data_IF_337317492204
#
_entry.id   IF_337317492204
#
_cell.length_a   1.000
_cell.length_b   1.000
_cell.length_c   1.000
_cell.angle_alpha   90.00
_cell.angle_beta   90.00
_cell.angle_gamma   90.00
#
_symmetry.space_group_name_H-M   'P 1'
#
loop_
_entity.id
_entity.type
_entity.pdbx_description
1 polymer ?
#
# COMPACT_ATOMS: atom_id res chain seq x y z
N UNK A 1 -41.99 -15.38 70.82
CA UNK A 1 -41.95 -15.04 68.96
C UNK A 1 -40.76 -14.48 68.31
N UNK A 2 -40.58 -12.76 68.72
CA UNK A 2 -40.04 -12.15 68.40
C UNK A 2 -38.32 -12.30 68.55
N UNK A 3 -37.81 -12.48 69.74
CA UNK A 3 -36.42 -13.27 69.62
C UNK A 3 -35.98 -14.35 69.32
N UNK A 4 -37.00 -15.23 68.08
CA UNK A 4 -36.87 -16.02 67.22
C UNK A 4 -36.69 -15.62 65.99
N UNK A 5 -37.48 -14.81 66.07
CA UNK A 5 -37.56 -13.69 64.46
C UNK A 5 -36.27 -13.23 64.36
N UNK A 6 -35.57 -12.28 65.64
CA UNK A 6 -34.31 -11.65 65.45
C UNK A 6 -33.00 -12.29 65.41
N UNK A 7 -33.01 -13.63 66.02
CA UNK A 7 -32.43 -14.44 65.75
C UNK A 7 -31.77 -15.70 64.27
N UNK A 8 -32.95 -15.18 63.25
CA UNK A 8 -33.07 -15.93 61.94
C UNK A 8 -32.18 -14.90 61.09
N UNK A 9 -33.07 -13.81 61.50
CA UNK A 9 -32.20 -12.23 61.08
C UNK A 9 -30.83 -12.00 61.07
N UNK A 10 -30.54 -12.60 62.70
CA UNK A 10 -28.79 -12.31 62.86
C UNK A 10 -28.22 -13.90 61.93
N UNK A 11 -28.75 -14.25 62.08
CA UNK A 11 -27.95 -16.01 61.20
C UNK A 11 -27.77 -15.69 59.44
N UNK A 12 -28.65 -14.95 59.02
CA UNK A 12 -29.65 -14.71 57.30
C UNK A 12 -28.73 -13.52 57.03
N UNK A 13 -28.36 -12.47 57.97
CA UNK A 13 -27.73 -11.49 57.73
C UNK A 13 -25.97 -11.55 57.97
N UNK A 14 -25.45 -12.32 58.94
CA UNK A 14 -24.17 -12.83 59.07
C UNK A 14 -23.80 -13.63 58.01
N UNK A 15 -24.54 -14.61 57.14
CA UNK A 15 -24.43 -15.34 56.05
C UNK A 15 -24.52 -14.39 54.68
N UNK A 16 -25.10 -13.38 54.68
CA UNK A 16 -25.00 -12.26 53.36
C UNK A 16 -23.57 -11.58 53.60
N UNK A 17 -23.56 -11.35 54.34
CA UNK A 17 -21.95 -10.30 54.85
C UNK A 17 -21.04 -11.40 54.30
N UNK A 18 -20.85 -12.86 54.81
CA UNK A 18 -19.95 -13.36 54.92
C UNK A 18 -19.96 -14.40 53.38
N UNK A 19 -20.94 -13.91 52.49
CA UNK A 19 -21.14 -14.19 50.91
C UNK A 19 -20.69 -13.27 50.07
N UNK A 20 -20.25 -12.01 50.72
CA UNK A 20 -19.78 -10.63 50.08
C UNK A 20 -18.19 -10.34 50.34
N UNK A 21 -17.81 -11.63 51.06
CA UNK A 21 -16.39 -11.77 51.14
C UNK A 21 -15.73 -12.54 50.34
N UNK A 22 -16.10 -13.07 49.50
CA UNK A 22 -15.23 -13.67 47.82
C UNK A 22 -15.79 -12.47 47.38
N UNK A 23 -14.36 -11.73 47.30
CA UNK A 23 -13.88 -10.56 46.29
C UNK A 23 -14.39 -10.83 45.15
N UNK A 24 -14.90 -9.75 44.73
CA UNK A 24 -14.98 -9.71 43.17
C UNK A 24 -13.17 -9.31 42.69
N UNK A 25 -12.76 -10.16 43.03
CA UNK A 25 -11.88 -10.37 42.17
C UNK A 25 -12.25 -10.79 40.57
N UNK A 26 -12.81 -9.60 39.87
CA UNK A 26 -13.12 -9.68 38.69
C UNK A 26 -11.28 -9.77 37.87
N UNK A 27 -11.53 -10.58 37.09
CA UNK A 27 -10.21 -11.46 36.43
C UNK A 27 -10.09 -10.06 35.64
N UNK A 28 -8.98 -8.87 35.73
CA UNK A 28 -8.50 -8.22 35.48
C UNK A 28 -7.44 -9.37 34.40
N UNK A 29 -7.96 -10.11 33.65
CA UNK A 29 -7.08 -10.81 33.12
C UNK A 29 -5.98 -10.13 32.94
N UNK A 30 -4.66 -10.51 33.78
CA UNK A 30 -3.98 -9.74 34.04
C UNK A 30 -3.15 -10.04 32.43
N UNK A 31 -2.35 -9.05 31.58
CA UNK A 31 -1.88 -9.04 30.10
C UNK A 31 -0.72 -10.20 30.24
N UNK A 32 -1.17 -11.12 30.64
CA UNK A 32 -0.24 -12.59 30.39
C UNK A 32 0.44 -12.67 29.01
N UNK A 33 -0.28 -12.06 27.63
CA UNK A 33 0.07 -11.67 26.56
C UNK A 33 -0.56 -10.33 25.78
N UNK A 34 -0.09 -9.86 25.17
CA UNK A 34 -0.77 -9.09 24.20
C UNK A 34 -0.18 -8.52 23.34
N UNK A 35 -0.93 -8.27 22.11
CA UNK A 35 -0.46 -8.46 20.77
C UNK A 35 -0.48 -6.71 20.42
N UNK A 36 0.37 -6.19 19.65
CA UNK A 36 0.92 -4.97 18.98
C UNK A 36 1.15 -4.85 17.71
N UNK A 37 0.40 -4.27 17.07
CA UNK A 37 1.08 -4.00 15.38
C UNK A 37 2.68 -3.26 15.43
N UNK A 38 3.13 -3.97 14.53
CA UNK A 38 4.32 -2.96 13.78
C UNK A 38 4.45 -2.22 12.76
N UNK A 39 4.85 -0.98 12.16
CA UNK A 39 5.07 -0.56 11.50
C UNK A 39 6.25 0.25 10.43
N UNK A 40 6.80 -0.36 9.95
CA UNK A 40 8.23 0.42 9.45
C UNK A 40 7.94 0.56 8.02
N UNK A 41 8.72 1.86 7.35
CA UNK A 41 8.66 2.64 5.84
C UNK A 41 9.95 3.00 6.42
N UNK A 42 10.42 2.77 4.53
CA UNK A 42 11.55 3.55 3.92
C UNK A 42 11.46 3.93 2.72
N UNK A 43 11.65 5.42 2.33
CA UNK A 43 11.80 6.18 1.11
C UNK A 43 13.21 5.57 0.51
N UNK A 44 12.82 4.63 -0.99
CA UNK A 44 13.85 5.19 -1.59
C UNK A 44 14.12 5.56 -2.68
N UNK A 45 15.43 6.33 -3.31
CA UNK A 45 14.78 6.78 -4.97
C UNK A 45 14.67 5.62 -5.62
N UNK A 46 13.78 5.96 -6.67
CA UNK A 46 13.59 5.02 -7.61
C UNK A 46 14.74 4.35 -8.57
N UNK A 47 15.27 3.08 -8.87
CA UNK A 47 15.86 3.03 -9.92
C UNK A 47 15.11 2.84 -11.42
N UNK A 48 13.61 2.98 -11.56
CA UNK A 48 13.12 2.40 -12.63
C UNK A 48 12.01 3.47 -13.05
N UNK A 49 11.39 3.54 -13.92
CA UNK A 49 10.07 4.47 -14.38
C UNK A 49 9.39 4.21 -15.52
N UNK A 50 7.92 3.81 -15.36
CA UNK A 50 7.53 3.24 -16.54
C UNK A 50 6.38 4.64 -16.93
N UNK A 51 6.58 5.12 -18.01
CA UNK A 51 5.20 6.19 -18.65
C UNK A 51 4.43 5.48 -19.31
N UNK A 52 2.96 5.97 -19.18
CA UNK A 52 2.12 5.03 -19.79
C UNK A 52 1.59 6.11 -20.26
N UNK A 53 1.07 5.66 -22.02
CA UNK A 53 0.62 6.82 -22.92
C UNK A 53 -0.32 6.73 -23.92
N UNK A 54 -0.57 7.51 -24.26
CA UNK A 54 -1.51 7.24 -25.45
C UNK A 54 -1.69 7.62 -26.74
N UNK A 55 -1.70 7.53 -27.81
CA UNK A 55 -2.13 7.70 -28.92
C UNK A 55 -3.46 7.97 -29.71
N UNK A 56 -3.66 8.61 -30.00
CA UNK A 56 -5.21 8.61 -30.15
C UNK A 56 -5.04 9.54 -31.63
N UNK A 57 -5.38 8.71 -33.10
CA UNK A 57 -5.39 9.54 -34.32
C UNK A 57 -6.97 9.22 -34.47
N UNK A 58 -7.73 10.21 -35.34
CA UNK A 58 -8.86 10.34 -35.85
C UNK A 58 -9.21 10.08 -37.80
N UNK A 59 -9.46 9.87 -38.12
CA UNK A 59 -9.82 9.45 -39.46
C UNK A 59 -11.34 9.66 -40.63
N UNK A 60 -11.63 10.03 -41.47
CA UNK A 60 -12.82 9.34 -42.08
C UNK A 60 -12.71 7.97 -42.24
N UNK A 61 -11.77 6.84 -42.22
CA UNK A 61 -11.69 5.84 -42.39
C UNK A 61 -10.84 5.00 -41.32
N UNK A 62 -11.12 3.90 -40.68
CA UNK A 62 -10.73 3.33 -39.67
C UNK A 62 -9.14 3.17 -39.66
N UNK A 63 -9.47 2.43 -40.95
CA UNK A 63 -7.42 2.02 -41.63
C UNK A 63 -6.88 3.18 -41.61
N UNK A 64 -7.10 4.28 -42.04
CA UNK A 64 -5.91 5.88 -42.03
C UNK A 64 -5.73 6.05 -40.71
N UNK A 65 -6.77 5.89 -39.45
CA UNK A 65 -6.51 6.33 -38.56
C UNK A 65 -5.69 5.72 -37.56
N UNK A 66 -5.49 4.17 -37.87
CA UNK A 66 -4.81 3.39 -37.68
C UNK A 66 -3.28 3.33 -38.01
N UNK A 67 -3.26 3.61 -39.21
CA UNK A 67 -2.30 4.01 -39.98
C UNK A 67 -1.15 5.33 -39.53
N UNK A 68 -1.85 6.13 -39.12
CA UNK A 68 -1.27 7.13 -38.53
C UNK A 68 -0.57 7.12 -36.96
N UNK A 69 -1.87 6.31 -36.05
CA UNK A 69 -1.51 5.96 -35.06
C UNK A 69 0.15 5.31 -34.89
N UNK A 70 0.35 4.21 -35.66
CA UNK A 70 1.28 2.97 -36.38
C UNK A 70 2.89 4.06 -36.84
N UNK A 71 2.56 4.94 -37.42
CA UNK A 71 3.62 5.98 -38.07
C UNK A 71 4.29 6.86 -36.65
N UNK A 72 3.85 6.86 -36.22
CA UNK A 72 3.71 8.09 -34.73
C UNK A 72 4.34 6.46 -33.37
N UNK A 73 4.27 5.46 -33.59
CA UNK A 73 4.38 4.23 -32.55
C UNK A 73 5.76 3.41 -33.26
N UNK A 74 5.86 3.87 -34.38
CA UNK A 74 7.13 3.47 -35.12
C UNK A 74 7.91 4.40 -34.82
N UNK A 75 7.89 5.36 -34.70
CA UNK A 75 8.99 6.67 -34.91
C UNK A 75 9.88 6.43 -33.31
N UNK A 76 8.71 6.27 -32.18
CA UNK A 76 8.96 6.01 -31.08
C UNK A 76 9.47 4.96 -30.71
N UNK A 77 9.39 3.56 -31.38
CA UNK A 77 9.75 2.74 -31.13
C UNK A 77 12.06 2.69 -31.69
N UNK A 78 11.81 3.58 -32.84
CA UNK A 78 13.11 3.73 -33.22
C UNK A 78 13.89 4.62 -31.99
N UNK A 79 13.62 5.13 -31.01
CA UNK A 79 14.27 6.05 -30.36
C UNK A 79 14.24 5.32 -28.97
N UNK A 80 13.30 5.09 -28.39
CA UNK A 80 13.17 4.47 -27.28
C UNK A 80 13.16 2.61 -27.36
N UNK A 81 13.17 1.66 -28.08
CA UNK A 81 13.05 0.27 -28.02
C UNK A 81 12.17 -0.26 -28.21
N UNK A 82 11.96 -0.86 -26.67
CA UNK A 82 10.36 -1.87 -26.56
C UNK A 82 9.90 -0.97 -25.71
N UNK A 83 8.44 -1.65 -26.77
CA UNK A 83 6.61 -0.37 -26.09
C UNK A 83 6.30 -1.18 -25.88
N UNK A 84 5.98 -1.98 -24.62
CA UNK A 84 3.97 -2.85 -24.39
C UNK A 84 3.02 -1.78 -24.90
N UNK A 85 2.20 -2.94 -25.69
CA UNK A 85 1.37 -2.44 -25.81
C UNK A 85 -0.26 -2.53 -24.73
N UNK A 86 -1.03 -1.82 -23.97
CA UNK A 86 -1.12 -2.30 -22.83
C UNK A 86 -3.26 -2.12 -23.19
N UNK A 87 -3.55 -1.57 -24.59
CA UNK A 87 -4.74 -1.61 -25.52
C UNK A 87 -4.90 -1.13 -26.25
N UNK A 88 -6.01 -1.62 -26.98
CA UNK A 88 -6.69 -0.54 -28.32
C UNK A 88 -8.21 -0.86 -28.54
N UNK A 89 -8.34 0.48 -28.74
CA UNK A 89 -10.01 1.14 -28.75
C UNK A 89 -9.89 1.72 -30.52
N UNK A 90 -11.13 1.28 -30.80
CA UNK A 90 -11.54 1.96 -32.36
C UNK A 90 -12.74 2.18 -32.10
N UNK A 91 -13.09 3.37 -32.31
CA UNK A 91 -14.71 3.69 -32.22
C UNK A 91 -14.84 4.65 -33.89
N UNK A 92 -16.49 4.64 -34.02
CA UNK A 92 -16.70 5.18 -35.02
C UNK A 92 -18.10 6.68 -34.41
N UNK A 93 -17.57 7.86 -34.83
CA UNK A 93 -18.17 8.87 -34.15
C UNK A 93 -19.34 9.59 -35.09
N UNK A 94 -20.55 8.99 -34.53
CA UNK A 94 -21.41 9.19 -35.90
C UNK A 94 -22.05 10.33 -36.55
N UNK A 95 -21.84 11.55 -35.78
CA UNK A 95 -22.02 12.92 -35.75
C UNK A 95 -20.88 13.58 -37.05
N UNK A 96 -19.59 13.05 -36.65
CA UNK A 96 -18.65 13.61 -37.48
C UNK A 96 -18.59 12.59 -38.89
N UNK A 97 -18.66 11.08 -38.41
CA UNK A 97 -18.43 10.28 -39.68
C UNK A 97 -17.06 9.85 -39.52
N UNK A 98 -16.87 10.67 -38.43
CA UNK A 98 -14.67 9.59 -38.72
C UNK A 98 -14.79 8.45 -37.47
N UNK A 99 -13.40 7.77 -37.59
CA UNK A 99 -13.33 6.80 -37.28
C UNK A 99 -12.00 7.61 -35.99
N UNK A 100 -11.99 7.44 -34.35
CA UNK A 100 -11.03 7.18 -33.62
C UNK A 100 -10.11 5.96 -33.13
N UNK A 101 -9.03 5.93 -33.66
CA UNK A 101 -8.25 5.13 -32.73
C UNK A 101 -7.67 5.54 -31.84
N UNK A 102 -7.45 4.66 -30.44
CA UNK A 102 -6.96 5.38 -29.64
C UNK A 102 -6.31 3.27 -29.00
N UNK A 103 -4.82 3.96 -28.60
CA UNK A 103 -3.91 2.68 -28.56
C UNK A 103 -3.15 3.40 -27.14
N UNK A 104 -3.37 2.41 -26.38
CA UNK A 104 -2.31 2.96 -25.25
C UNK A 104 -1.05 2.06 -25.15
N UNK A 105 0.26 2.43 -24.52
CA UNK A 105 1.04 1.74 -24.37
C UNK A 105 1.89 1.97 -22.81
N UNK A 106 2.50 1.31 -22.68
CA UNK A 106 3.67 1.56 -21.32
C UNK A 106 5.17 1.25 -22.06
N UNK A 107 6.34 1.80 -21.28
CA UNK A 107 7.55 2.29 -21.77
C UNK A 107 8.31 2.44 -20.65
N UNK A 108 8.91 1.43 -20.50
CA UNK A 108 9.89 1.49 -18.57
C UNK A 108 11.32 1.38 -19.04
N UNK A 109 12.00 2.33 -18.29
CA UNK A 109 13.16 3.01 -17.93
C UNK A 109 13.94 2.60 -17.04
N UNK A 110 14.88 2.59 -16.78
CA UNK A 110 15.92 2.37 -15.49
C UNK A 110 16.95 3.89 -15.81
N UNK A 111 16.69 4.67 -16.31
CA UNK A 111 17.18 5.92 -16.50
C UNK A 111 16.24 7.04 -15.97
N UNK A 112 15.87 7.17 -14.70
CA UNK A 112 15.17 7.48 -14.25
C UNK A 112 15.32 9.38 -14.37
N UNK A 113 16.25 9.76 -14.35
CA UNK A 113 16.56 10.96 -14.85
C UNK A 113 16.63 11.76 -15.98
N UNK A 114 16.08 11.03 -16.99
CA UNK A 114 15.75 11.07 -18.43
C UNK A 114 14.57 11.04 -18.43
N UNK A 115 13.56 11.10 -17.71
CA UNK A 115 11.91 10.95 -17.79
C UNK A 115 11.48 12.43 -18.21
N UNK A 116 11.96 13.69 -18.25
CA UNK A 116 11.66 14.72 -18.70
C UNK A 116 11.78 15.05 -20.39
N UNK A 117 13.03 14.78 -20.41
CA UNK A 117 13.09 14.41 -21.77
C UNK A 117 12.77 13.35 -22.43
N UNK A 118 12.03 12.04 -22.47
CA UNK A 118 11.41 11.04 -22.47
C UNK A 118 10.52 11.39 -23.08
N UNK A 119 9.47 12.20 -22.14
CA UNK A 119 7.89 12.28 -22.19
C UNK A 119 7.97 13.70 -23.37
N UNK A 120 8.87 14.56 -23.33
CA UNK A 120 9.05 15.60 -24.01
C UNK A 120 9.03 14.71 -25.76
N UNK A 121 9.97 14.17 -25.33
CA UNK A 121 10.06 13.27 -27.23
C UNK A 121 9.25 12.77 -27.69
N UNK A 122 8.56 11.77 -26.61
CA UNK A 122 7.07 11.41 -26.93
C UNK A 122 6.37 12.63 -27.72
N UNK A 123 5.48 13.23 -26.68
CA UNK A 123 5.20 14.66 -27.23
C UNK A 123 5.23 15.37 -28.32
N UNK A 124 6.30 15.19 -29.12
CA UNK A 124 6.74 15.85 -30.26
C UNK A 124 6.61 15.00 -31.43
N UNK A 125 6.61 13.45 -30.79
CA UNK A 125 6.81 12.29 -31.73
C UNK A 125 5.19 12.26 -32.28
N UNK A 126 4.43 13.20 -31.51
CA UNK A 126 2.76 13.28 -31.67
C UNK A 126 1.35 12.06 -30.75
N UNK A 127 2.44 11.80 -29.74
CA UNK A 127 1.69 10.88 -28.71
C UNK A 127 0.99 12.12 -27.71
N UNK A 128 -0.65 12.01 -27.89
CA UNK A 128 -1.84 12.88 -27.60
C UNK A 128 -2.30 12.26 -25.83
N UNK A 129 -1.74 11.93 -25.15
CA UNK A 129 -1.86 11.95 -23.30
C UNK A 129 -0.72 11.01 -23.12
N UNK A 130 -0.24 11.71 -21.78
CA UNK A 130 0.75 11.13 -21.11
C UNK A 130 -0.01 11.17 -19.84
N UNK A 131 -0.46 9.51 -19.38
CA UNK A 131 -1.45 9.20 -18.59
C UNK A 131 -0.65 8.71 -17.10
N UNK A 132 0.18 9.19 -16.88
CA UNK A 132 1.09 8.82 -16.04
C UNK A 132 2.56 8.72 -15.46
N UNK A 133 3.43 8.17 -14.87
CA UNK A 133 4.76 8.25 -14.59
C UNK A 133 4.55 7.38 -13.27
N UNK A 134 4.93 6.25 -13.10
CA UNK A 134 4.74 5.49 -12.28
C UNK A 134 6.81 4.63 -12.19
N UNK A 135 7.01 5.16 -10.68
CA UNK A 135 8.56 4.80 -9.95
C UNK A 135 8.45 3.40 -9.73
N UNK A 136 9.20 2.64 -9.56
CA UNK A 136 9.37 1.65 -9.32
C UNK A 136 11.58 0.95 -8.65
N UNK A 137 11.01 0.15 -7.93
CA UNK A 137 12.32 -0.11 -7.70
C UNK A 137 12.69 -1.55 -8.45
N UNK A 138 13.99 -1.98 -9.06
CA UNK A 138 14.20 -3.38 -9.73
C UNK A 138 14.59 -4.51 -8.79
N UNK A 139 15.24 -4.06 -7.56
CA UNK A 139 15.37 -4.91 -6.12
C UNK A 139 14.51 -3.91 -4.97
N UNK A 140 13.91 -4.74 -3.94
CA UNK A 140 13.40 -4.04 -2.78
C UNK A 140 14.09 -4.86 -1.52
N UNK A 141 14.95 -5.77 -1.51
CA UNK A 141 15.52 -6.42 -0.82
C UNK A 141 16.02 -5.74 0.75
N UNK A 142 16.93 -5.56 -0.03
CA UNK A 142 17.33 -4.16 1.19
C UNK A 142 16.41 -3.34 2.01
N UNK A 143 15.84 -2.45 1.32
CA UNK A 143 14.59 -1.74 1.82
C UNK A 143 13.64 -2.37 2.47
N UNK A 144 13.21 -3.77 2.13
CA UNK A 144 12.55 -4.58 3.14
C UNK A 144 13.17 -4.85 4.37
N UNK A 145 14.09 -5.51 4.31
CA UNK A 145 14.63 -5.37 5.61
C UNK A 145 15.16 -4.62 6.16
N UNK A 146 14.99 -3.04 6.29
CA UNK A 146 14.83 -1.97 6.89
C UNK A 146 14.09 -1.89 7.64
N UNK A 147 12.69 -1.65 6.19
CA UNK A 147 11.31 -1.62 6.82
C UNK A 147 11.28 -2.60 7.64
N UNK A 148 10.89 -3.94 7.91
CA UNK A 148 11.13 -4.84 9.05
C UNK A 148 11.75 -4.28 10.33
N UNK A 149 12.88 -4.19 10.13
CA UNK A 149 13.87 -3.92 11.27
C UNK A 149 12.83 -2.78 12.55
N UNK A 150 12.66 -2.12 11.03
CA UNK A 150 11.61 -0.61 11.17
C UNK A 150 10.23 -1.00 12.56
N UNK A 151 9.75 -1.86 11.80
CA UNK A 151 8.53 -1.99 12.40
C UNK A 151 8.40 -3.34 13.32
N UNK A 152 9.66 -3.84 13.47
CA UNK A 152 9.73 -4.33 14.57
C UNK A 152 9.69 -3.83 15.64
N UNK A 153 11.26 -2.82 15.77
CA UNK A 153 11.22 -1.37 16.52
C UNK A 153 10.27 -0.44 16.90
N UNK A 154 8.90 -0.27 16.23
CA UNK A 154 7.68 0.09 16.22
C UNK A 154 6.97 -0.92 17.39
N UNK A 155 6.58 -1.63 17.13
CA UNK A 155 5.88 -2.94 18.06
C UNK A 155 7.01 -2.80 19.54
N UNK A 156 8.20 -3.03 19.27
CA UNK A 156 8.86 -3.22 20.80
C UNK A 156 8.67 -1.99 21.77
N UNK A 157 8.24 -0.50 20.61
CA UNK A 157 8.88 0.56 21.25
C UNK A 157 6.79 0.82 22.37
N UNK A 158 5.90 0.20 21.08
CA UNK A 158 4.48 0.16 22.19
C UNK A 158 4.17 -0.97 22.60
N UNK A 159 4.59 -2.39 23.23
CA UNK A 159 4.80 -3.27 23.97
C UNK A 159 5.15 -2.32 25.07
N UNK A 160 6.76 -1.88 25.12
CA UNK A 160 7.25 -1.20 26.35
C UNK A 160 7.12 0.12 27.04
N UNK A 161 5.65 0.79 25.96
CA UNK A 161 5.50 2.17 26.54
C UNK A 161 4.00 1.52 27.04
N UNK A 162 3.90 -0.03 27.30
CA UNK A 162 2.40 -0.02 28.09
C UNK A 162 2.89 -1.44 29.44
N UNK A 163 4.25 -1.96 29.08
CA UNK A 163 4.59 -2.66 30.27
C UNK A 163 6.53 -3.32 29.95
N UNK A 164 7.27 -3.10 30.23
CA UNK A 164 9.01 -2.55 30.06
C UNK A 164 9.01 -4.62 30.39
N UNK A 165 7.76 -5.43 31.21
CA UNK A 165 8.49 -6.88 31.02
C UNK A 165 7.72 -7.28 30.45
N UNK A 166 7.01 -7.10 29.55
CA UNK A 166 6.39 -7.63 28.06
C UNK A 166 7.88 -7.77 27.31
N UNK A 167 7.66 -9.09 26.67
CA UNK A 167 8.89 -9.63 26.16
C UNK A 167 8.23 -10.67 24.92
N UNK A 168 9.08 -10.27 23.31
CA UNK A 168 8.41 -10.60 22.08
C UNK A 168 8.68 -12.34 22.37
N UNK A 169 7.23 -12.76 22.32
CA UNK A 169 7.10 -14.24 21.98
C UNK A 169 7.17 -14.64 20.76
N UNK A 170 5.99 -13.90 19.19
CA UNK A 170 6.01 -14.36 18.25
C UNK A 170 5.83 -13.49 17.19
N UNK A 171 6.22 -13.43 16.08
CA UNK A 171 6.32 -12.85 15.35
C UNK A 171 5.59 -13.14 14.41
N UNK A 172 4.77 -12.64 13.25
CA UNK A 172 4.19 -12.81 11.99
C UNK A 172 4.13 -11.70 11.57
N UNK A 173 4.53 -11.27 10.13
CA UNK A 173 4.83 -10.55 9.23
C UNK A 173 3.54 -10.70 7.96
N UNK A 174 3.34 -9.94 7.79
CA UNK A 174 2.16 -9.85 6.66
C UNK A 174 2.48 -9.41 5.51
N UNK A 175 3.93 -9.34 5.06
CA UNK A 175 4.44 -9.08 3.79
C UNK A 175 5.17 -7.33 4.03
N UNK A 176 5.79 -6.91 2.94
CA UNK A 176 6.23 -5.71 2.98
C UNK A 176 5.60 -5.62 1.48
N UNK A 177 5.55 -4.09 0.93
CA UNK A 177 4.49 -3.72 -0.28
C UNK A 177 5.65 -2.71 -0.29
N UNK A 178 6.04 -2.64 -1.87
CA UNK A 178 6.76 -1.46 -2.24
C UNK A 178 5.00 -0.67 -3.26
N UNK A 179 5.26 0.63 -2.90
CA UNK A 179 4.33 1.36 -3.57
C UNK A 179 4.96 3.00 -3.93
N UNK A 180 3.81 3.92 -4.45
CA UNK A 180 4.49 5.17 -4.56
C UNK A 180 3.85 5.93 -2.92
N UNK A 181 4.97 6.23 -1.90
CA UNK A 181 4.16 6.64 -0.96
C UNK A 181 3.13 7.25 -0.74
N UNK A 182 2.26 7.48 0.03
CA UNK A 182 1.34 8.33 -0.19
C UNK A 182 -0.41 8.79 -0.73
N UNK A 183 0.71 9.00 -2.27
CA UNK A 183 0.17 9.02 -3.30
C UNK A 183 0.42 9.23 -4.41
N UNK A 184 0.04 8.09 -5.26
CA UNK A 184 0.64 7.35 -6.96
C UNK A 184 0.60 9.00 -7.27
N UNK A 185 1.70 10.06 -7.25
CA UNK A 185 1.69 11.55 -8.04
C UNK A 185 2.90 11.85 -7.48
N UNK A 186 3.75 11.75 -6.42
CA UNK A 186 4.76 12.35 -6.50
C UNK A 186 6.10 12.51 -7.28
N UNK A 187 5.90 13.61 -7.55
CA UNK A 187 7.04 13.57 -9.03
C UNK A 187 8.16 13.82 -8.56
N UNK A 188 9.35 13.64 -7.19
CA UNK A 188 10.18 13.40 -6.61
C UNK A 188 11.00 12.21 -7.08
N UNK A 189 10.50 11.04 -7.82
CA UNK A 189 11.23 9.62 -8.01
C UNK A 189 11.58 9.07 -7.26
N UNK A 190 10.40 9.28 -5.95
CA UNK A 190 10.95 8.27 -4.78
C UNK A 190 9.58 6.99 -4.21
N UNK A 191 10.26 5.63 -4.28
CA UNK A 191 9.19 4.59 -3.61
C UNK A 191 9.21 4.74 -2.17
N UNK A 192 8.21 4.44 -1.53
CA UNK A 192 7.88 4.19 -0.45
C UNK A 192 8.12 2.63 -0.01
N UNK A 193 8.94 1.54 0.50
CA UNK A 193 8.94 0.67 0.85
C UNK A 193 8.39 0.10 2.30
N UNK A 194 7.31 -0.54 2.44
CA UNK A 194 6.50 -0.39 4.03
C UNK A 194 6.62 -1.82 4.28
N UNK A 195 6.67 -2.31 5.61
CA UNK A 195 6.60 -3.60 6.31
C UNK A 195 5.39 -3.57 7.21
N UNK A 196 4.30 -4.39 7.34
CA UNK A 196 3.72 -4.22 8.57
C UNK A 196 3.81 -6.12 9.14
N UNK A 197 3.50 -5.87 10.72
CA UNK A 197 3.84 -7.07 11.55
C UNK A 197 2.69 -7.16 12.65
N UNK A 198 2.48 -8.39 12.97
CA UNK A 198 1.41 -8.61 14.13
C UNK A 198 2.96 -9.31 15.11
N UNK A 199 3.07 -8.47 16.39
CA UNK A 199 4.22 -9.30 17.07
C UNK A 199 3.11 -9.87 18.73
N UNK A 200 3.03 -10.55 19.13
CA UNK A 200 2.63 -10.89 20.26
C UNK A 200 4.17 -10.86 21.38
N UNK A 201 3.16 -10.21 22.54
CA UNK A 201 4.50 -10.28 23.66
C UNK A 201 3.91 -11.15 24.92
N UNK A 202 4.94 -11.51 25.65
CA UNK A 202 4.02 -12.36 26.73
C UNK A 202 5.20 -11.90 28.41
N UNK A 203 4.37 -11.56 29.06
CA UNK A 203 5.25 -10.56 30.43
C UNK A 203 6.12 -12.00 31.06
N UNK A 204 6.62 -11.22 31.06
CA UNK A 204 8.31 -12.46 32.09
C UNK A 204 7.96 -12.27 33.46
#
# INVERSE_FOLDING_TARGET
MKKQIMRICAAVFAAVIFASAFSVFGAYEELDRATFSGRGEVLAPADRATVNFCIEASAKKEAVAKKESEEILFALKERLGYISEESYYSESEPISGRYTVSRCFSFTTDDVGAIYDITRQMTEAGVTGINGIWYSLSDTSAYEKEALRLAIADADNKANSVDERLVLEELSEFGCFSGCGGMCGGTDGTVSVECNISAVYRRR
#
